data_IF_882348545783
#
_entry.id   IF_882348545783
#
_cell.length_a   1.000
_cell.length_b   1.000
_cell.length_c   1.000
_cell.angle_alpha   90.00
_cell.angle_beta   90.00
_cell.angle_gamma   90.00
#
_symmetry.space_group_name_H-M   'P 1'
#
loop_
_entity.id
_entity.type
_entity.pdbx_description
1 polymer ?
#
# COMPACT_ATOMS: atom_id res chain seq x y z
N UNK A 1 10.95 -1.13 8.48
CA UNK A 1 12.43 -2.45 7.71
C UNK A 1 12.33 -1.88 6.05
N UNK A 2 13.10 -1.51 5.19
CA UNK A 2 13.15 -1.64 4.33
C UNK A 2 13.22 -3.24 3.42
N UNK A 3 12.57 -3.79 2.80
CA UNK A 3 13.35 -5.21 2.21
C UNK A 3 13.65 -5.53 0.59
N UNK A 4 13.33 -4.56 0.17
CA UNK A 4 13.82 -4.36 -1.53
C UNK A 4 13.03 -2.92 -2.03
N UNK A 5 14.01 -2.29 -2.94
CA UNK A 5 13.73 -1.13 -3.95
C UNK A 5 14.23 -1.26 -5.41
N UNK A 6 13.57 -0.56 -6.10
CA UNK A 6 13.97 -0.13 -7.62
C UNK A 6 13.73 1.24 -7.79
N UNK A 7 14.08 1.54 -9.32
CA UNK A 7 14.13 2.66 -9.36
C UNK A 7 12.52 3.41 -9.06
N UNK A 8 11.60 2.36 -9.21
CA UNK A 8 10.22 2.66 -9.51
C UNK A 8 9.49 1.85 -8.35
N UNK A 9 10.16 1.14 -7.46
CA UNK A 9 8.76 0.67 -6.65
C UNK A 9 9.88 0.38 -5.28
N UNK A 10 9.44 -0.07 -3.40
CA UNK A 10 9.69 -0.38 -2.68
C UNK A 10 8.99 -1.09 -1.95
N UNK A 11 9.07 -2.30 -1.23
CA UNK A 11 9.12 -2.92 -0.85
C UNK A 11 9.69 -2.58 0.98
N UNK A 12 8.63 -2.23 2.01
CA UNK A 12 8.87 -2.71 3.01
C UNK A 12 7.86 -3.88 4.04
N UNK A 13 8.94 -4.22 5.30
CA UNK A 13 8.06 -4.64 6.46
C UNK A 13 7.84 -3.68 7.87
N UNK A 14 6.44 -3.04 7.68
CA UNK A 14 6.24 -2.55 9.34
C UNK A 14 6.51 -3.89 10.24
N UNK A 15 7.26 -3.53 11.72
CA UNK A 15 8.07 -4.16 12.57
C UNK A 15 6.18 -4.49 13.46
N UNK A 16 6.12 -5.61 14.12
CA UNK A 16 5.34 -6.32 14.74
C UNK A 16 4.74 -4.99 15.99
N UNK A 17 3.49 -5.02 15.46
CA UNK A 17 2.50 -4.13 16.70
C UNK A 17 0.73 -3.86 15.91
N UNK A 18 -0.18 -4.13 16.24
CA UNK A 18 -0.90 -5.55 16.41
C UNK A 18 -0.77 -6.61 15.28
N UNK A 19 -0.28 -5.73 13.90
CA UNK A 19 -0.18 -6.62 13.00
C UNK A 19 0.51 -7.13 12.01
N UNK A 20 1.76 -7.85 11.76
CA UNK A 20 2.83 -7.63 11.08
C UNK A 20 2.30 -7.20 9.27
N UNK A 21 3.19 -6.51 8.52
CA UNK A 21 2.46 -6.69 7.18
C UNK A 21 3.48 -6.18 6.74
N UNK A 22 3.75 -6.66 5.39
CA UNK A 22 4.37 -5.82 4.08
C UNK A 22 3.73 -5.17 3.47
N UNK A 23 4.57 -4.05 2.76
CA UNK A 23 3.62 -2.95 1.94
C UNK A 23 4.46 -2.43 0.96
N UNK A 24 4.43 -2.87 -0.58
CA UNK A 24 4.97 -2.75 -1.42
C UNK A 24 4.22 -1.63 -2.49
N UNK A 25 4.72 -0.34 -2.83
CA UNK A 25 4.26 0.93 -3.72
C UNK A 25 5.59 0.43 -5.00
N UNK A 26 4.51 0.32 -5.93
CA UNK A 26 5.04 0.44 -7.38
C UNK A 26 4.47 1.15 -8.56
N UNK A 27 5.07 2.14 -8.96
CA UNK A 27 4.74 2.75 -10.59
C UNK A 27 4.58 2.22 -11.35
N UNK A 28 4.02 1.49 -12.05
CA UNK A 28 3.51 0.78 -13.55
C UNK A 28 3.04 1.64 -14.65
N UNK A 29 3.56 1.44 -15.94
CA UNK A 29 3.25 2.03 -17.05
C UNK A 29 1.37 1.19 -17.41
N UNK A 30 0.82 2.01 -17.78
CA UNK A 30 -0.41 1.97 -18.17
C UNK A 30 -0.39 1.39 -19.49
N UNK A 31 -0.10 2.51 -20.24
CA UNK A 31 0.32 3.10 -22.01
C UNK A 31 1.70 2.53 -22.44
N UNK A 32 2.20 3.14 -23.56
CA UNK A 32 3.61 3.20 -23.83
C UNK A 32 4.44 3.97 -23.36
N UNK A 33 3.96 4.84 -21.47
CA UNK A 33 4.80 4.67 -20.60
C UNK A 33 4.35 6.87 -20.53
N UNK A 34 3.12 6.93 -21.60
CA UNK A 34 2.65 8.54 -21.29
C UNK A 34 1.90 8.49 -19.78
N UNK A 35 0.91 7.55 -19.11
CA UNK A 35 0.54 7.38 -17.98
C UNK A 35 1.23 6.22 -17.60
N UNK A 36 1.19 6.55 -15.99
CA UNK A 36 1.24 5.51 -15.18
C UNK A 36 0.62 5.65 -14.26
N UNK A 37 0.55 4.17 -13.44
CA UNK A 37 -0.65 4.24 -11.99
C UNK A 37 0.17 4.32 -10.81
N UNK A 38 -0.38 4.11 -9.78
CA UNK A 38 0.86 3.97 -8.55
C UNK A 38 -0.13 2.57 -7.49
N UNK A 39 0.39 1.60 -8.17
CA UNK A 39 0.02 0.33 -7.22
C UNK A 39 0.50 0.12 -6.04
N UNK A 40 -0.44 0.12 -4.64
CA UNK A 40 -0.48 -0.05 -3.33
C UNK A 40 -1.12 -1.76 -3.34
N UNK A 41 0.42 -2.53 -2.62
CA UNK A 41 0.14 -3.71 -2.47
C UNK A 41 0.51 -4.25 -0.69
N UNK A 42 -0.98 -4.39 -0.01
CA UNK A 42 -0.60 -4.51 1.31
C UNK A 42 -0.74 -6.00 1.11
N UNK A 43 -0.03 -6.88 1.86
CA UNK A 43 -0.13 -8.25 2.27
C UNK A 43 0.50 -8.22 4.25
N UNK A 44 -0.57 -8.63 4.86
CA UNK A 44 -0.41 -8.63 6.16
C UNK A 44 -1.43 -9.30 6.94
N UNK A 45 -0.77 -9.94 8.41
CA UNK A 45 -0.95 -11.20 9.36
C UNK A 45 -2.91 -10.90 9.68
N UNK A 46 -3.93 -11.50 8.97
CA UNK A 46 -5.16 -11.40 10.09
C UNK A 46 -5.52 -12.40 10.68
N UNK A 47 -4.46 -13.40 11.19
CA UNK A 47 -4.70 -14.27 12.29
C UNK A 47 -5.08 -13.81 14.14
N UNK A 48 -4.27 -12.41 13.99
CA UNK A 48 -4.75 -11.61 15.75
C UNK A 48 -6.87 -11.15 15.51
N UNK A 49 -7.25 -11.25 14.04
CA UNK A 49 -8.47 -10.80 13.76
C UNK A 49 -9.29 -12.25 13.77
N UNK A 50 -9.98 -12.41 15.28
CA UNK A 50 -11.18 -13.25 15.41
C UNK A 50 -12.42 -13.47 14.36
N UNK A 51 -13.25 -12.49 14.49
CA UNK A 51 -13.89 -12.66 13.52
C UNK A 51 -14.03 -11.81 12.34
N UNK A 52 -15.39 -12.08 11.55
CA UNK A 52 -15.62 -11.71 10.24
C UNK A 52 -15.78 -10.09 10.42
N UNK A 53 -16.77 -9.59 11.03
CA UNK A 53 -16.26 -7.99 11.95
C UNK A 53 -15.56 -7.55 11.85
N UNK A 54 -14.64 -7.71 12.37
CA UNK A 54 -13.05 -7.47 12.84
C UNK A 54 -12.22 -7.30 11.76
N UNK A 55 -12.14 -8.42 10.89
CA UNK A 55 -12.00 -8.74 9.77
C UNK A 55 -12.12 -7.25 8.54
N UNK A 56 -13.29 -7.50 8.75
CA UNK A 56 -13.69 -6.43 7.61
C UNK A 56 -13.64 -4.64 7.77
N UNK A 57 -13.56 -4.52 9.10
CA UNK A 57 -13.35 -3.43 10.08
C UNK A 57 -11.72 -3.07 9.82
N UNK A 58 -10.67 -4.10 9.77
CA UNK A 58 -9.48 -3.45 9.42
C UNK A 58 -9.11 -3.55 8.16
N UNK A 59 -10.12 -4.42 7.52
CA UNK A 59 -9.55 -4.36 5.69
C UNK A 59 -10.07 -2.37 5.22
N UNK A 60 -11.18 -2.34 5.70
CA UNK A 60 -11.66 -1.03 5.06
C UNK A 60 -10.91 -0.15 6.19
N UNK A 61 -10.62 -0.08 7.46
CA UNK A 61 -9.73 1.33 7.76
C UNK A 61 -8.54 1.19 6.91
N UNK A 62 -7.84 0.26 6.64
CA UNK A 62 -6.51 0.14 5.55
C UNK A 62 -6.67 0.69 4.22
N UNK A 63 -7.87 -0.22 3.80
CA UNK A 63 -8.23 0.43 2.69
C UNK A 63 -8.24 2.29 2.49
N UNK A 64 -8.81 2.38 3.33
CA UNK A 64 -9.14 4.26 3.74
C UNK A 64 -7.67 4.77 3.48
N UNK A 65 -7.24 4.68 4.70
CA UNK A 65 -6.01 5.28 5.28
C UNK A 65 -4.64 4.99 3.68
N UNK A 66 -4.53 3.66 2.88
CA UNK A 66 -4.00 3.38 1.52
C UNK A 66 -4.29 4.18 0.58
N UNK A 67 -6.13 4.34 0.30
CA UNK A 67 -6.32 5.32 -0.75
C UNK A 67 -5.79 7.01 -0.24
N UNK A 68 -6.17 7.30 0.69
CA UNK A 68 -5.87 8.63 1.03
C UNK A 68 -4.24 8.88 0.87
N UNK A 69 -3.49 8.25 1.12
CA UNK A 69 -1.97 8.17 0.77
C UNK A 69 -1.86 7.88 -0.64
N UNK A 70 -2.30 7.50 -1.68
CA UNK A 70 -2.30 7.08 -3.09
C UNK A 70 -2.94 8.75 -3.73
N UNK A 71 -3.93 9.40 -2.93
CA UNK A 71 -4.24 9.90 -3.39
C UNK A 71 -3.68 11.63 -2.81
N UNK A 72 -2.96 11.93 -2.23
CA UNK A 72 -1.68 12.76 -1.86
C UNK A 72 -0.45 12.47 -2.59
N UNK A 73 -0.21 11.02 -2.97
CA UNK A 73 0.76 10.70 -4.00
C UNK A 73 0.65 11.36 -5.73
N UNK A 74 -0.44 11.16 -5.63
CA UNK A 74 -1.08 11.78 -7.07
C UNK A 74 -1.08 13.15 -7.28
N UNK A 75 -1.73 13.81 -6.17
CA UNK A 75 -1.79 15.11 -6.18
C UNK A 75 -0.29 15.72 -5.83
N UNK A 76 0.80 15.45 -5.39
CA UNK A 76 2.35 15.46 -5.71
C UNK A 76 2.34 15.64 -6.90
N UNK A 77 2.44 14.29 -7.53
CA UNK A 77 2.74 14.23 -9.04
C UNK A 77 2.45 14.58 -9.93
N UNK A 78 1.14 15.41 -9.88
CA UNK A 78 0.20 16.25 -10.73
C UNK A 78 0.27 17.74 -10.76
N UNK A 79 1.29 18.13 -9.61
CA UNK A 79 1.43 19.92 -9.11
C UNK A 79 2.51 20.31 -10.01
N UNK A 80 2.95 19.39 -10.54
CA UNK A 80 4.10 20.13 -12.08
C UNK A 80 3.64 20.81 -13.29
#
# INVERSE_FOLDING_TARGET
MMVASTPYSYTYAQATSPIFYHGTLAVEPLDRGRQTKIVYTLFYDIEPLKTKDERQADRDRRTKRFSEALDNMKALAEAD
#
